data_IF_597681254979
#
_entry.id   IF_597681254979
#
_cell.length_a   1.000
_cell.length_b   1.000
_cell.length_c   1.000
_cell.angle_alpha   90.00
_cell.angle_beta   90.00
_cell.angle_gamma   90.00
#
_symmetry.space_group_name_H-M   'P 1'
#
loop_
_entity.id
_entity.type
_entity.pdbx_description
1 polymer ?
#
# COMPACT_ATOMS: atom_id res chain seq x y z
N UNK A 1 -6.97 14.33 2.44
CA UNK A 1 -7.85 14.30 3.05
C UNK A 1 -7.72 13.65 4.24
N UNK A 2 -8.62 13.53 5.21
CA UNK A 2 -7.97 12.82 6.65
C UNK A 2 -7.66 12.00 6.49
N UNK A 3 -7.07 11.39 7.33
CA UNK A 3 -6.69 9.59 7.30
C UNK A 3 -7.77 9.00 8.09
N UNK A 4 -9.09 9.13 8.97
CA UNK A 4 -9.79 8.62 9.49
C UNK A 4 -10.82 8.34 8.08
N UNK A 5 -10.90 8.91 7.55
CA UNK A 5 -11.87 8.46 6.58
C UNK A 5 -11.60 6.76 5.35
N UNK A 6 -10.33 6.53 5.65
CA UNK A 6 -9.86 5.16 5.05
C UNK A 6 -9.46 4.54 6.09
N UNK A 7 -10.22 2.91 6.21
CA UNK A 7 -9.56 1.82 6.52
C UNK A 7 -8.84 0.86 5.46
N UNK A 8 -7.69 0.18 6.48
CA UNK A 8 -6.94 -0.81 5.92
C UNK A 8 -7.16 -2.21 5.90
N UNK A 9 -7.28 -3.35 5.24
CA UNK A 9 -7.16 -4.80 5.29
C UNK A 9 -6.34 -5.69 4.42
N UNK A 10 -5.87 -6.58 4.64
CA UNK A 10 -4.95 -7.49 3.75
C UNK A 10 -5.56 -9.24 3.53
N UNK A 11 -5.80 -9.22 2.90
CA UNK A 11 -6.45 -10.54 2.15
C UNK A 11 -5.69 -11.39 1.25
N UNK A 12 -5.67 -12.59 1.20
CA UNK A 12 -5.35 -13.78 0.69
C UNK A 12 -3.70 -13.89 1.27
N UNK A 13 -3.25 -13.60 2.48
CA UNK A 13 -2.31 -13.53 2.82
C UNK A 13 -1.49 -14.82 3.40
N UNK A 14 -2.44 -16.02 3.57
CA UNK A 14 -2.13 -17.51 3.93
C UNK A 14 -1.91 -17.95 2.49
N UNK A 15 -0.74 -18.95 3.45
CA UNK A 15 0.17 -19.89 2.32
C UNK A 15 -0.90 -20.55 1.85
N UNK A 16 -1.07 -20.45 0.57
CA UNK A 16 -1.61 -21.54 -0.60
C UNK A 16 -2.63 -20.67 -1.09
N UNK A 17 -3.36 -19.18 -0.68
CA UNK A 17 -4.68 -18.89 -0.81
C UNK A 17 -4.34 -18.40 -2.43
N UNK A 18 -5.35 -18.64 -3.54
CA UNK A 18 -5.40 -17.83 -4.04
C UNK A 18 -6.68 -17.23 -4.21
N UNK A 19 -6.61 -15.79 -4.68
CA UNK A 19 -5.72 -14.70 -5.22
C UNK A 19 -4.96 -14.20 -4.94
N UNK A 20 -3.86 -13.44 -5.20
CA UNK A 20 -2.51 -12.47 -5.10
C UNK A 20 -3.04 -11.67 -3.87
N UNK A 21 -2.01 -11.75 -2.58
CA UNK A 21 -1.82 -10.71 -1.77
C UNK A 21 -2.37 -9.26 -1.96
N UNK A 22 -3.62 -8.80 -1.32
CA UNK A 22 -4.48 -7.52 -1.85
C UNK A 22 -4.58 -7.11 -0.79
N UNK A 23 -3.87 -5.70 -0.49
CA UNK A 23 -4.30 -5.01 0.43
C UNK A 23 -5.52 -4.02 -0.10
N UNK A 24 -6.48 -4.23 0.75
CA UNK A 24 -8.19 -3.02 0.41
C UNK A 24 -7.97 -2.05 1.36
N UNK A 25 -8.00 -1.21 0.49
CA UNK A 25 -8.35 0.25 1.05
C UNK A 25 -9.68 0.56 0.74
N UNK A 26 -10.36 0.91 1.78
CA UNK A 26 -11.89 1.58 2.03
C UNK A 26 -12.16 3.02 2.06
N UNK A 27 -12.38 3.55 1.44
CA UNK A 27 -12.54 5.41 2.02
C UNK A 27 -13.84 5.53 2.27
N UNK A 28 -14.44 6.14 2.99
CA UNK A 28 -16.34 6.84 3.74
C UNK A 28 -16.05 8.21 3.26
N UNK A 29 -14.88 8.92 3.24
CA UNK A 29 -15.67 10.33 2.77
C UNK A 29 -15.77 10.40 1.59
N UNK A 30 -16.27 11.74 1.16
CA UNK A 30 -16.28 12.33 -0.14
C UNK A 30 -15.45 11.67 -1.44
N UNK A 31 -16.79 11.05 -2.26
CA UNK A 31 -15.82 10.10 -3.45
C UNK A 31 -15.22 11.31 -4.42
N UNK A 32 -15.96 12.50 -4.64
CA UNK A 32 -15.23 13.86 -5.51
C UNK A 32 -13.31 14.09 -5.44
N UNK A 33 -13.64 14.13 -3.67
CA UNK A 33 -12.21 14.45 -3.22
C UNK A 33 -11.39 13.19 -3.65
N UNK A 34 -11.40 12.03 -3.45
CA UNK A 34 -10.37 10.68 -3.37
C UNK A 34 -10.54 10.69 -5.47
N UNK A 35 -11.44 10.64 -6.21
CA UNK A 35 -11.27 11.05 -7.36
C UNK A 35 -10.12 12.12 -8.16
N UNK A 36 -10.56 13.06 -7.91
CA UNK A 36 -10.17 14.17 -8.07
C UNK A 36 -7.92 13.96 -7.28
N UNK A 37 -7.61 13.33 -6.33
CA UNK A 37 -6.97 12.88 -6.07
C UNK A 37 -6.00 12.00 -6.57
N UNK A 38 -6.36 10.92 -7.32
CA UNK A 38 -6.26 9.72 -7.82
C UNK A 38 -6.10 10.17 -9.34
N UNK A 39 -6.44 11.51 -10.11
CA UNK A 39 -6.59 12.08 -11.26
C UNK A 39 -5.64 12.85 -11.59
N UNK A 40 -4.90 12.81 -12.79
CA UNK A 40 -4.32 14.04 -13.36
C UNK A 40 -5.07 14.99 -13.48
N UNK A 41 -4.34 16.07 -14.26
CA UNK A 41 -4.78 17.26 -14.99
C UNK A 41 -5.91 17.02 -16.07
N UNK A 42 -5.57 16.06 -16.79
CA UNK A 42 -6.87 15.76 -17.59
C UNK A 42 -8.24 14.61 -17.20
N UNK A 43 -8.06 14.27 -15.77
CA UNK A 43 -8.64 13.52 -15.43
C UNK A 43 -8.94 11.78 -15.48
N UNK A 44 -7.66 11.50 -15.69
CA UNK A 44 -7.35 10.06 -15.90
C UNK A 44 -6.73 10.10 -14.80
N UNK A 45 -7.39 9.00 -14.26
CA UNK A 45 -6.43 7.57 -12.99
C UNK A 45 -4.88 7.28 -13.16
N UNK A 46 -4.23 7.77 -12.45
CA UNK A 46 -2.86 7.49 -12.33
C UNK A 46 -2.90 5.98 -12.43
N UNK A 47 -1.85 5.13 -13.25
CA UNK A 47 -1.39 3.95 -13.45
C UNK A 47 -0.23 3.56 -12.56
N UNK A 48 -0.43 1.92 -12.09
CA UNK A 48 0.31 1.67 -11.37
C UNK A 48 2.18 2.63 -10.91
N UNK A 49 2.53 2.12 -12.43
CA UNK A 49 3.85 3.11 -12.54
C UNK A 49 4.05 4.13 -11.71
N UNK A 50 3.12 5.16 -12.52
CA UNK A 50 2.98 6.37 -11.64
C UNK A 50 3.15 6.45 -9.79
N UNK A 51 2.46 5.50 -9.12
CA UNK A 51 2.46 5.57 -7.57
C UNK A 51 3.25 4.52 -6.78
N UNK A 52 3.95 5.21 -5.95
CA UNK A 52 4.95 4.61 -4.97
C UNK A 52 4.03 3.93 -3.56
N UNK A 53 3.96 2.99 -3.46
CA UNK A 53 3.71 2.56 -1.94
C UNK A 53 4.74 2.42 -0.71
N UNK A 54 3.85 3.53 0.38
CA UNK A 54 5.51 2.96 1.44
C UNK A 54 4.40 2.68 2.48
N UNK A 55 5.02 2.68 3.76
CA UNK A 55 4.44 2.32 5.04
C UNK A 55 5.70 2.68 6.12
N UNK A 56 5.18 3.40 6.84
CA UNK A 56 6.41 3.50 8.29
C UNK A 56 5.60 3.65 9.65
N UNK A 57 6.01 2.64 10.52
CA UNK A 57 5.65 1.83 11.86
C UNK A 57 5.39 3.59 12.31
N UNK A 58 4.73 3.86 13.87
CA UNK A 58 4.87 4.39 14.71
C UNK A 58 5.41 3.50 15.75
N UNK A 59 5.37 2.33 16.20
CA UNK A 59 5.61 1.65 17.32
C UNK A 59 6.35 0.96 16.63
N UNK A 60 7.36 -0.03 17.65
CA UNK A 60 8.25 -1.19 17.39
C UNK A 60 7.60 -2.37 16.50
N UNK A 61 8.12 -2.78 15.58
CA UNK A 61 7.13 -3.89 14.57
C UNK A 61 7.07 -5.35 15.01
N UNK A 62 8.18 -5.30 16.73
CA UNK A 62 7.79 -6.72 16.96
C UNK A 62 6.62 -6.56 18.52
N UNK A 63 6.24 -5.62 18.35
CA UNK A 63 4.75 -4.96 19.78
C UNK A 63 3.70 -5.84 19.13
N UNK A 64 2.45 -6.44 20.03
CA UNK A 64 1.63 -7.16 19.12
C UNK A 64 0.63 -6.49 18.45
N UNK A 65 0.66 -5.08 18.99
CA UNK A 65 -0.07 -4.41 18.64
C UNK A 65 0.38 -3.16 17.51
N UNK A 66 1.78 -3.25 17.38
CA UNK A 66 2.16 -2.36 16.55
C UNK A 66 1.22 -1.53 15.63
N UNK A 67 1.43 -0.35 15.33
CA UNK A 67 0.64 0.74 14.51
C UNK A 67 1.53 1.44 13.41
N UNK A 68 1.01 1.63 12.16
CA UNK A 68 1.72 2.81 11.54
C UNK A 68 0.72 3.35 10.10
N UNK A 69 1.44 3.93 9.26
CA UNK A 69 1.11 5.11 7.90
C UNK A 69 1.12 4.60 6.97
N UNK A 70 0.32 3.60 6.16
CA UNK A 70 0.25 3.28 5.01
C UNK A 70 -0.12 4.80 4.19
N UNK A 71 0.98 4.91 2.98
CA UNK A 71 0.94 5.70 2.12
C UNK A 71 0.80 5.02 0.44
N UNK A 72 0.39 5.92 -0.14
CA UNK A 72 0.61 6.03 -2.06
C UNK A 72 0.83 7.35 -2.04
N UNK A 73 2.32 7.75 -2.75
CA UNK A 73 2.66 8.50 -3.47
C UNK A 73 2.50 8.42 -4.85
N UNK A 74 2.62 9.78 -6.01
CA UNK A 74 2.54 10.02 -7.03
C UNK A 74 4.21 9.93 -7.04
N UNK A 75 4.91 9.14 -7.97
CA UNK A 75 6.33 8.61 -8.19
C UNK A 75 7.33 9.89 -8.44
N UNK A 76 6.97 10.61 -9.69
CA UNK A 76 7.28 11.62 -10.05
C UNK A 76 7.27 12.93 -9.49
N UNK A 77 6.37 13.25 -8.74
CA UNK A 77 6.32 14.83 -7.81
C UNK A 77 6.35 14.11 -6.57
N UNK A 78 6.20 12.95 -5.82
CA UNK A 78 6.15 13.18 -4.31
C UNK A 78 5.04 13.06 -3.43
N UNK A 79 4.11 13.62 -4.41
CA UNK A 79 2.42 13.93 -3.78
C UNK A 79 1.43 13.02 -3.41
N UNK A 80 0.57 13.62 -1.99
CA UNK A 80 0.57 12.10 -1.45
C UNK A 80 -1.23 11.72 -1.90
N UNK A 81 -1.03 10.64 -2.36
CA UNK A 81 -2.32 10.02 -3.20
C UNK A 81 -3.67 9.80 -2.11
N UNK A 82 -3.08 8.99 -0.87
CA UNK A 82 -3.53 8.70 0.02
C UNK A 82 -2.62 8.22 1.01
N UNK A 83 -3.41 8.40 2.52
CA UNK A 83 -2.47 8.00 3.88
C UNK A 83 -3.56 7.64 4.60
N UNK A 84 -3.31 6.42 5.17
CA UNK A 84 -4.05 5.41 6.17
C UNK A 84 -3.34 4.88 7.52
N UNK A 85 -3.83 5.12 8.37
CA UNK A 85 -3.51 4.22 9.26
C UNK A 85 -4.24 2.49 9.06
N UNK A 86 -2.82 1.86 9.97
CA UNK A 86 -2.50 0.38 9.05
C UNK A 86 -2.21 -0.23 10.51
N UNK A 87 -3.05 -1.59 10.74
CA UNK A 87 -2.05 -2.76 11.53
C UNK A 87 -1.06 -2.83 10.99
N UNK A 88 0.26 -3.23 12.04
CA UNK A 88 1.29 -3.30 11.12
C UNK A 88 1.41 -5.09 10.81
N UNK A 89 1.00 -6.11 11.57
CA UNK A 89 0.69 -7.14 11.32
C UNK A 89 -0.03 -7.49 9.61
N UNK A 90 -1.10 -6.17 9.56
CA UNK A 90 -1.79 -6.15 7.69
C UNK A 90 -0.92 -6.23 7.04
N UNK A 91 0.26 -5.05 6.48
CA UNK A 91 0.84 -4.88 6.01
C UNK A 91 2.39 -5.97 6.20
N UNK A 92 3.08 -6.17 6.93
CA UNK A 92 3.80 -6.85 7.06
C UNK A 92 3.51 -8.63 6.69
N UNK A 93 2.45 -8.99 6.92
CA UNK A 93 1.91 -10.52 6.35
C UNK A 93 1.16 -10.12 4.84
N UNK A 94 0.96 -9.33 4.23
CA UNK A 94 1.29 -9.00 3.20
C UNK A 94 2.64 -9.41 2.10
N UNK A 95 3.44 -8.37 3.10
CA UNK A 95 4.72 -8.51 2.23
C UNK A 95 5.51 -10.19 2.26
N UNK A 96 5.37 -10.74 3.31
CA UNK A 96 5.83 -12.07 3.68
C UNK A 96 5.20 -13.07 2.58
N UNK A 97 3.52 -12.67 2.43
CA UNK A 97 2.59 -13.89 1.52
C UNK A 97 3.11 -13.24 0.26
N UNK A 98 3.41 -11.89 -0.12
CA UNK A 98 4.21 -11.59 -1.73
C UNK A 98 5.20 -12.37 -2.00
N UNK A 99 6.03 -12.37 -1.16
CA UNK A 99 7.78 -13.02 -1.12
C UNK A 99 7.53 -14.72 -1.15
N UNK A 100 7.20 -14.83 -0.70
CA UNK A 100 6.19 -16.41 0.14
C UNK A 100 6.34 -17.31 -2.14
N UNK A 101 5.23 -16.76 -2.54
CA UNK A 101 4.93 -17.20 -3.69
C UNK A 101 5.91 -17.27 -4.63
N UNK A 102 6.81 -15.98 -5.28
CA UNK A 102 7.46 -15.79 -5.93
C UNK A 102 9.18 -15.15 -5.44
N UNK A 103 10.38 -15.65 -4.94
CA UNK A 103 11.69 -15.18 -4.70
C UNK A 103 11.79 -13.50 -5.75
N UNK A 104 12.13 -14.06 -6.91
CA UNK A 104 12.57 -12.72 -7.84
C UNK A 104 11.71 -11.75 -8.22
N UNK A 105 10.40 -11.78 -8.36
CA UNK A 105 9.28 -11.01 -8.95
C UNK A 105 8.10 -11.15 -8.58
N UNK A 106 8.45 -10.77 -6.66
CA UNK A 106 7.12 -10.95 -5.42
C UNK A 106 6.67 -9.70 -6.21
N UNK A 107 4.99 -9.71 -5.75
CA UNK A 107 3.93 -8.56 -6.32
C UNK A 107 2.97 -9.17 -5.72
N UNK A 108 1.78 -7.65 -4.97
CA UNK A 108 1.10 -7.76 -4.47
C UNK A 108 0.01 -6.19 -4.83
N UNK A 109 -1.07 -6.77 -4.89
CA UNK A 109 -2.36 -5.62 -5.13
C UNK A 109 -2.45 -5.02 -3.99
N UNK A 110 -2.92 -3.57 -4.75
CA UNK A 110 -3.68 -2.25 -3.87
C UNK A 110 -5.29 -2.52 -4.16
N UNK A 111 -6.04 -2.83 -4.01
CA UNK A 111 -7.19 -2.20 -4.29
C UNK A 111 -7.90 -0.88 -3.60
N UNK A 112 -8.48 -0.44 -3.97
CA UNK A 112 -9.37 0.82 -3.39
C UNK A 112 -10.30 1.20 -3.86
N UNK A 113 -11.48 0.44 -2.91
CA UNK A 113 -13.04 0.98 -3.09
C UNK A 113 -13.42 1.85 -3.07
N UNK A 114 -14.74 2.03 -4.10
CA UNK A 114 -15.23 3.40 -4.56
C UNK A 114 -16.61 2.82 -4.51
N UNK A 115 -17.53 4.37 -4.06
CA UNK A 115 -18.41 3.44 -3.57
C UNK A 115 -19.68 3.73 -4.81
N UNK A 116 -19.21 4.50 -6.05
CA UNK A 116 -19.90 4.80 -7.14
C UNK A 116 -19.38 4.40 -8.38
N UNK A 117 -18.10 3.61 -8.24
CA UNK A 117 -16.99 3.27 -9.21
C UNK A 117 -16.83 1.85 -9.24
N UNK A 118 -16.31 1.57 -10.28
CA UNK A 118 -15.58 0.38 -10.09
C UNK A 118 -14.20 0.38 -9.46
N UNK A 119 -13.65 -0.66 -8.52
CA UNK A 119 -12.33 -1.33 -7.61
C UNK A 119 -11.36 -0.25 -8.17
N UNK A 120 -10.68 0.65 -8.07
CA UNK A 120 -9.27 0.75 -8.66
C UNK A 120 -8.18 -0.09 -8.02
N UNK A 121 -7.57 -1.02 -9.02
CA UNK A 121 -6.54 -1.67 -8.82
C UNK A 121 -5.19 -1.74 -9.56
N UNK A 122 -4.11 -1.33 -8.44
CA UNK A 122 -2.82 -1.30 -8.69
C UNK A 122 -2.44 -2.80 -8.36
N UNK A 123 -0.93 -3.34 -9.53
CA UNK A 123 -0.17 -4.38 -9.08
C UNK A 123 0.81 -3.68 -8.87
N UNK A 124 1.48 -4.16 -7.82
CA UNK A 124 2.71 -3.78 -7.14
C UNK A 124 3.90 -4.47 -6.90
N UNK A 125 5.52 -4.12 -6.99
CA UNK A 125 6.02 -5.20 -7.42
C UNK A 125 7.51 -4.45 -6.18
N UNK A 126 6.83 -3.31 -5.32
CA UNK A 126 7.49 -2.66 -4.01
C UNK A 126 6.63 -2.03 -3.42
N UNK A 127 6.99 -2.14 -1.88
CA UNK A 127 6.52 -1.86 -0.85
C UNK A 127 7.85 -1.52 0.02
N UNK A 128 8.48 0.18 0.38
CA UNK A 128 8.99 0.63 1.50
C UNK A 128 8.51 0.55 2.72
N UNK A 129 9.25 0.16 3.76
CA UNK A 129 9.24 -0.39 5.33
C UNK A 129 10.38 0.82 5.62
N UNK A 130 9.50 1.95 6.74
CA UNK A 130 10.38 2.68 7.34
C UNK A 130 9.95 2.25 9.12
N UNK A 131 10.90 2.39 9.79
CA UNK A 131 10.75 2.88 11.13
C UNK A 131 10.13 4.26 11.78
N UNK A 132 10.01 4.60 13.00
CA UNK A 132 9.46 5.43 13.45
C UNK A 132 10.10 6.57 13.47
N UNK A 133 12.04 6.35 13.33
CA UNK A 133 12.75 7.37 12.94
C UNK A 133 13.02 7.83 11.65
N UNK A 134 12.78 6.53 10.60
CA UNK A 134 12.48 7.01 9.24
C UNK A 134 13.95 6.16 8.52
N UNK A 135 13.89 5.79 9.11
CA UNK A 135 15.24 4.43 8.58
C UNK A 135 14.53 3.58 7.77
N UNK A 136 15.00 2.96 6.78
CA UNK A 136 14.50 2.02 5.68
C UNK A 136 14.90 0.60 6.20
N UNK A 137 13.74 0.03 6.67
CA UNK A 137 13.85 -1.83 7.14
C UNK A 137 13.62 -2.35 5.49
N UNK A 138 14.92 -2.43 5.20
CA UNK A 138 14.99 -3.87 3.71
C UNK A 138 14.74 -4.73 4.24
N UNK A 139 15.32 -5.30 4.86
CA UNK A 139 14.64 -7.08 5.34
C UNK A 139 12.87 -7.30 5.43
N UNK A 140 12.36 -5.61 5.49
CA UNK A 140 10.57 -6.01 5.67
C UNK A 140 10.12 -4.82 4.57
N UNK A 141 10.62 -4.82 3.45
CA UNK A 141 10.36 -4.31 2.83
C UNK A 141 10.46 -5.19 1.44
N UNK A 142 9.22 -5.19 0.49
CA UNK A 142 9.33 -5.52 -0.60
C UNK A 142 10.07 -4.73 -1.70
N UNK A 143 10.99 -5.30 -2.21
CA UNK A 143 12.04 -4.49 -3.25
C UNK A 143 12.14 -5.38 -4.01
N UNK A 144 12.38 -5.05 -5.19
CA UNK A 144 12.69 -5.31 -7.05
C UNK A 144 14.41 -5.53 -6.62
N UNK A 145 14.17 -6.38 -7.36
CA UNK A 145 15.22 -7.68 -7.33
C UNK A 145 16.57 -6.70 -8.69
N UNK A 146 15.98 -5.66 -9.23
CA UNK A 146 16.69 -4.77 -9.53
C UNK A 146 17.10 -3.66 -9.87
N UNK A 147 16.65 -3.14 -8.61
CA UNK A 147 16.70 -1.28 -7.69
C UNK A 147 18.01 -1.84 -6.48
N UNK A 148 18.84 -0.84 -7.02
CA UNK A 148 20.05 -0.64 -6.15
C UNK A 148 19.58 0.97 -5.29
N UNK A 149 18.72 0.71 -3.97
CA UNK A 149 18.69 1.43 -3.26
C UNK A 149 20.00 2.42 -2.87
#
# INVERSE_FOLDING_TARGET
MRRDHFTVAARHVSPGDAPEPTLTVEYTGPEETLTRQLTDTAGELFVADEVDAAFRLHDDRDDEDATGVFSLTHRITGGYLLEVNADADAVLSLIDAARERTEDDASYRIRIERAEAEPLIYEMDALLVYDSEGDLLRQHSLIPSGVEL
#
